data_IF_293237556818
#
_entry.id   IF_293237556818
#
_cell.length_a   1.000
_cell.length_b   1.000
_cell.length_c   1.000
_cell.angle_alpha   90.00
_cell.angle_beta   90.00
_cell.angle_gamma   90.00
#
_symmetry.space_group_name_H-M   'P 1'
#
loop_
_entity.id
_entity.type
_entity.pdbx_description
1 polymer ?
#
# COMPACT_ATOMS: atom_id res chain seq x y z
N UNK A 1 10.28 10.57 -82.06
CA UNK A 1 8.89 10.67 -82.49
C UNK A 1 8.29 11.73 -81.83
N UNK A 2 8.33 12.69 -81.36
CA UNK A 2 7.54 13.82 -81.77
C UNK A 2 5.97 13.72 -82.52
N UNK A 3 5.36 14.82 -81.72
CA UNK A 3 4.60 15.91 -82.03
C UNK A 3 3.81 16.38 -80.90
N UNK A 4 4.02 17.01 -80.03
CA UNK A 4 4.20 18.70 -79.98
C UNK A 4 2.41 19.12 -80.40
N UNK A 5 1.79 20.15 -79.42
CA UNK A 5 1.30 21.54 -79.45
C UNK A 5 -0.13 20.94 -79.51
N UNK A 6 -1.20 22.06 -78.60
CA UNK A 6 -1.51 23.03 -78.95
C UNK A 6 -2.41 23.71 -76.86
N UNK A 7 -1.69 24.97 -77.33
CA UNK A 7 -2.33 26.09 -76.59
C UNK A 7 -3.75 26.46 -77.23
N UNK A 8 -4.52 26.84 -75.80
CA UNK A 8 -6.11 27.72 -76.02
C UNK A 8 -5.90 28.13 -74.88
N UNK A 9 -5.71 29.78 -74.71
CA UNK A 9 -6.43 30.72 -73.65
C UNK A 9 -7.45 30.99 -73.83
N UNK A 10 -8.38 30.98 -73.33
CA UNK A 10 -9.59 31.68 -72.85
C UNK A 10 -9.75 32.49 -72.01
N UNK A 11 -9.56 33.77 -71.37
CA UNK A 11 -9.72 35.06 -70.59
C UNK A 11 -11.31 34.72 -69.85
N UNK A 12 -11.47 34.62 -68.86
CA UNK A 12 -12.75 35.53 -68.56
C UNK A 12 -13.01 35.24 -67.03
N UNK A 13 -13.09 36.55 -66.85
CA UNK A 13 -12.74 37.38 -65.41
C UNK A 13 -14.38 37.30 -64.84
N UNK A 14 -14.16 36.52 -63.83
CA UNK A 14 -15.21 35.97 -62.69
C UNK A 14 -14.64 36.63 -61.31
N UNK A 15 -15.92 37.67 -60.36
CA UNK A 15 -15.14 38.43 -59.66
C UNK A 15 -15.43 37.16 -58.10
N UNK A 16 -14.79 36.44 -57.67
CA UNK A 16 -14.73 35.96 -56.47
C UNK A 16 -15.41 36.37 -55.74
N UNK A 17 -17.18 36.19 -55.04
CA UNK A 17 -17.49 36.53 -54.02
C UNK A 17 -16.82 35.90 -52.80
N UNK A 18 -16.62 36.60 -51.69
CA UNK A 18 -15.40 35.71 -50.39
C UNK A 18 -17.19 34.96 -50.03
N UNK A 19 -17.05 33.72 -49.86
CA UNK A 19 -17.94 33.03 -49.12
C UNK A 19 -17.43 32.77 -47.65
N UNK A 20 -18.02 33.46 -46.43
CA UNK A 20 -17.95 33.28 -45.60
C UNK A 20 -18.33 32.09 -44.91
N UNK A 21 -17.35 31.19 -45.18
CA UNK A 21 -17.34 30.10 -44.03
C UNK A 21 -17.46 29.94 -42.71
N UNK A 22 -19.20 29.85 -42.78
CA UNK A 22 -19.63 29.51 -41.60
C UNK A 22 -18.75 27.90 -40.86
N UNK A 23 -18.06 28.57 -39.67
CA UNK A 23 -17.07 28.01 -38.46
C UNK A 23 -18.14 26.90 -38.06
N UNK A 24 -18.04 25.73 -38.56
CA UNK A 24 -18.39 24.29 -37.65
C UNK A 24 -18.30 24.48 -36.44
N UNK A 25 -18.79 24.68 -35.55
CA UNK A 25 -18.41 24.97 -34.20
C UNK A 25 -18.58 23.06 -33.96
N UNK A 26 -17.34 21.89 -33.45
CA UNK A 26 -17.08 21.01 -33.50
C UNK A 26 -17.57 20.70 -32.31
N UNK A 27 -18.81 20.47 -32.13
CA UNK A 27 -19.89 20.08 -31.46
C UNK A 27 -19.48 18.62 -30.20
N UNK A 28 -18.27 18.25 -30.93
CA UNK A 28 -17.61 16.78 -29.73
C UNK A 28 -16.80 17.36 -29.19
N UNK A 29 -16.44 18.49 -30.07
CA UNK A 29 -14.60 19.57 -28.88
C UNK A 29 -15.50 20.43 -27.68
N UNK A 30 -16.77 20.69 -28.27
CA UNK A 30 -17.07 21.96 -26.59
C UNK A 30 -17.76 21.00 -25.88
N UNK A 31 -18.37 19.70 -26.30
CA UNK A 31 -19.35 18.84 -25.10
C UNK A 31 -17.54 18.14 -24.26
N UNK A 32 -16.54 17.88 -25.22
CA UNK A 32 -15.49 17.09 -24.45
C UNK A 32 -14.84 18.42 -23.09
N UNK A 33 -14.49 19.56 -23.44
CA UNK A 33 -14.51 20.91 -22.77
C UNK A 33 -15.53 21.28 -21.68
N UNK A 34 -16.77 20.94 -22.49
CA UNK A 34 -17.84 21.27 -20.89
C UNK A 34 -17.62 19.95 -20.10
N UNK A 35 -17.64 18.62 -20.42
CA UNK A 35 -17.25 17.08 -19.35
C UNK A 35 -15.88 17.93 -18.61
N UNK A 36 -15.02 18.32 -18.83
CA UNK A 36 -14.19 18.27 -18.39
C UNK A 36 -13.85 19.32 -17.43
N UNK A 37 -14.39 20.34 -17.86
CA UNK A 37 -14.40 21.81 -17.12
C UNK A 37 -16.04 21.01 -15.52
N UNK A 38 -16.88 20.40 -15.88
CA UNK A 38 -17.33 20.05 -14.91
C UNK A 38 -17.45 19.43 -13.86
N UNK A 39 -16.00 18.07 -14.62
CA UNK A 39 -15.41 17.23 -13.87
C UNK A 39 -14.27 17.99 -13.10
N UNK A 40 -14.10 18.97 -12.99
CA UNK A 40 -13.11 19.77 -12.60
C UNK A 40 -13.95 20.27 -11.33
N UNK A 41 -14.84 20.89 -11.72
CA UNK A 41 -15.40 21.58 -10.62
C UNK A 41 -16.45 20.99 -9.87
N UNK A 42 -17.04 19.88 -10.07
CA UNK A 42 -17.42 18.83 -9.50
C UNK A 42 -16.77 18.04 -8.31
N UNK A 43 -15.34 17.60 -8.62
CA UNK A 43 -14.43 17.02 -7.43
C UNK A 43 -14.61 17.42 -6.86
N UNK A 44 -14.26 18.77 -5.90
CA UNK A 44 -14.97 19.40 -4.67
C UNK A 44 -15.99 18.88 -3.94
N UNK A 45 -16.86 18.77 -4.95
CA UNK A 45 -18.28 18.81 -3.89
C UNK A 45 -18.93 17.53 -3.83
N UNK A 46 -17.91 16.34 -4.25
CA UNK A 46 -18.09 15.27 -3.70
C UNK A 46 -17.03 14.66 -2.81
N UNK A 47 -16.42 15.90 -2.12
CA UNK A 47 -16.15 15.57 -0.51
C UNK A 47 -14.65 14.39 -0.86
N UNK A 48 -14.19 14.29 -1.67
CA UNK A 48 -13.32 13.49 -1.92
C UNK A 48 -11.41 14.49 -1.42
N UNK A 49 -11.98 14.76 -0.46
CA UNK A 49 -10.69 15.18 0.30
C UNK A 49 -9.73 14.04 0.62
N UNK A 50 -8.83 14.04 -0.37
CA UNK A 50 -7.47 13.32 -0.47
C UNK A 50 -6.77 13.81 1.34
N UNK A 51 -7.36 13.22 2.37
CA UNK A 51 -6.17 13.05 3.31
C UNK A 51 -5.27 12.80 3.09
N UNK A 52 -3.96 13.27 3.31
CA UNK A 52 -2.74 13.16 3.22
C UNK A 52 -2.54 12.31 4.65
N UNK A 53 -2.10 10.92 4.00
CA UNK A 53 -1.61 9.70 5.02
C UNK A 53 -1.33 10.90 6.76
N UNK A 54 -2.25 10.56 7.82
CA UNK A 54 -1.86 11.46 9.20
C UNK A 54 -0.25 11.42 9.50
N UNK A 55 0.76 12.03 9.07
CA UNK A 55 2.25 11.74 9.72
C UNK A 55 1.85 11.21 10.81
N UNK A 56 2.72 9.98 11.35
CA UNK A 56 2.63 9.43 12.49
C UNK A 56 3.68 9.80 13.28
N UNK A 57 3.01 10.49 14.49
CA UNK A 57 3.63 10.64 15.23
C UNK A 57 4.21 10.41 16.65
N UNK A 58 4.89 9.37 16.42
CA UNK A 58 6.29 8.97 17.40
C UNK A 58 5.92 9.54 18.75
N UNK A 59 6.00 10.47 19.06
CA UNK A 59 6.15 11.38 20.43
C UNK A 59 4.76 11.42 20.98
N UNK A 60 3.81 11.49 20.42
CA UNK A 60 2.32 10.87 21.04
C UNK A 60 1.79 9.88 21.10
N UNK A 61 3.18 8.53 20.68
CA UNK A 61 2.88 7.26 21.22
C UNK A 61 3.75 6.68 22.63
N UNK A 62 3.37 7.63 23.24
CA UNK A 62 4.09 8.09 24.36
C UNK A 62 4.54 6.90 25.96
N UNK A 63 3.73 5.80 25.53
CA UNK A 63 4.12 4.68 26.24
C UNK A 63 3.48 3.41 25.42
N UNK A 64 4.63 2.19 24.99
CA UNK A 64 4.05 0.85 24.83
C UNK A 64 4.18 0.55 26.50
N UNK A 65 3.10 0.34 26.55
CA UNK A 65 2.73 -0.58 28.14
C UNK A 65 3.56 -1.24 28.23
N UNK A 66 4.86 -1.43 29.74
CA UNK A 66 5.58 -2.54 29.51
C UNK A 66 4.54 -3.55 30.82
N UNK A 67 4.26 -4.54 30.94
CA UNK A 67 3.78 -5.35 31.53
C UNK A 67 4.76 -6.56 31.61
N UNK A 68 5.35 -6.60 33.16
CA UNK A 68 6.27 -7.70 33.12
C UNK A 68 6.99 -7.71 32.50
N UNK A 69 8.20 -6.85 32.27
CA UNK A 69 9.47 -7.03 31.25
C UNK A 69 8.92 -7.29 29.70
N UNK A 70 7.50 -7.20 29.05
CA UNK A 70 7.44 -7.41 27.98
C UNK A 70 6.65 -6.25 27.51
N UNK A 71 6.95 -5.50 26.51
CA UNK A 71 6.62 -4.41 25.88
C UNK A 71 5.10 -4.84 24.88
N UNK A 72 4.12 -4.29 25.04
CA UNK A 72 3.09 -4.26 24.00
C UNK A 72 3.67 -3.25 22.88
N UNK A 73 3.18 -3.37 22.13
CA UNK A 73 3.45 -2.83 20.65
C UNK A 73 2.46 -3.62 19.44
N UNK A 74 1.77 -2.22 18.86
CA UNK A 74 1.17 -2.40 17.64
C UNK A 74 1.52 -2.30 16.73
N UNK A 75 1.05 -2.14 15.15
CA UNK A 75 1.40 -2.39 13.48
C UNK A 75 1.23 -1.04 13.52
N UNK A 76 0.27 -0.25 14.22
CA UNK A 76 0.66 1.29 13.70
C UNK A 76 2.05 1.99 13.80
N UNK A 77 2.23 1.27 15.16
CA UNK A 77 3.88 1.36 15.71
C UNK A 77 5.00 0.96 14.63
N UNK A 78 4.58 0.16 14.45
CA UNK A 78 6.00 -0.61 13.60
C UNK A 78 5.90 -0.58 11.84
N UNK A 79 4.36 -0.16 12.07
CA UNK A 79 4.35 0.51 9.97
C UNK A 79 4.46 1.69 9.56
N UNK A 80 4.51 2.65 10.88
CA UNK A 80 3.48 4.14 10.72
C UNK A 80 4.76 4.91 10.03
N UNK A 81 6.07 4.07 9.62
CA UNK A 81 6.70 5.19 9.10
C UNK A 81 7.24 4.80 7.29
N UNK A 82 7.02 5.33 6.44
CA UNK A 82 7.65 4.76 4.84
C UNK A 82 9.04 3.91 4.92
N UNK A 83 9.84 2.96 5.11
CA UNK A 83 10.64 2.27 4.75
C UNK A 83 11.42 2.30 3.86
N UNK A 84 10.68 2.34 2.34
CA UNK A 84 10.93 1.73 1.04
C UNK A 84 11.76 3.15 0.64
N UNK A 85 10.76 4.16 0.91
CA UNK A 85 11.14 5.61 0.91
C UNK A 85 12.58 5.80 1.01
N UNK A 86 12.46 5.84 2.14
CA UNK A 86 13.97 6.65 3.38
C UNK A 86 14.74 5.28 3.62
N UNK A 87 14.59 4.02 3.78
CA UNK A 87 15.26 3.17 4.44
C UNK A 87 15.46 3.06 5.35
N UNK A 88 15.22 4.00 6.38
CA UNK A 88 15.59 4.44 7.61
C UNK A 88 14.86 3.66 8.69
N UNK A 89 15.23 3.34 9.74
CA UNK A 89 14.07 2.67 10.87
C UNK A 89 14.26 4.00 12.05
N UNK A 90 13.00 4.30 12.37
CA UNK A 90 12.99 5.07 13.18
C UNK A 90 13.90 4.73 14.84
N UNK A 91 14.56 5.82 15.40
CA UNK A 91 15.09 5.46 16.55
C UNK A 91 14.36 4.67 17.65
N UNK A 92 13.03 5.22 17.77
CA UNK A 92 12.24 4.53 18.56
C UNK A 92 11.62 3.34 18.42
N UNK A 93 11.60 2.87 17.03
CA UNK A 93 11.16 1.28 16.67
C UNK A 93 12.64 0.69 16.81
N UNK A 94 13.39 0.96 16.86
CA UNK A 94 14.96 0.49 16.89
C UNK A 94 15.30 0.39 18.42
N UNK A 95 14.57 0.68 19.31
CA UNK A 95 14.80 0.68 20.77
C UNK A 95 14.08 -0.32 21.07
N UNK A 96 13.24 -1.20 20.07
CA UNK A 96 12.64 -2.30 20.76
C UNK A 96 13.50 -4.01 20.06
N UNK A 97 14.30 -3.21 19.42
CA UNK A 97 15.09 -4.56 18.70
C UNK A 97 15.99 -5.33 20.23
N UNK A 98 16.13 -6.48 20.13
CA UNK A 98 16.49 -7.17 20.64
C UNK A 98 15.77 -7.32 22.06
N UNK A 99 14.66 -6.81 22.20
CA UNK A 99 13.30 -6.85 23.52
C UNK A 99 12.58 -8.01 23.24
N UNK A 100 11.82 -8.24 24.22
CA UNK A 100 10.55 -9.34 24.20
C UNK A 100 9.26 -8.27 24.32
N UNK A 101 8.89 -8.61 23.32
CA UNK A 101 7.53 -7.84 22.84
C UNK A 101 5.90 -8.52 22.82
N UNK A 102 4.61 -8.00 22.69
CA UNK A 102 4.08 -8.69 22.76
C UNK A 102 2.85 -8.08 22.03
N UNK A 103 3.16 -8.66 20.44
CA UNK A 103 2.10 -7.98 19.31
C UNK A 103 0.99 -8.75 18.96
N UNK A 104 -0.31 -8.14 18.57
CA UNK A 104 -1.85 -8.88 17.94
C UNK A 104 -1.79 -8.82 16.47
N UNK A 105 -2.72 -9.89 15.96
CA UNK A 105 -2.37 -9.78 14.74
C UNK A 105 -2.54 -11.07 14.35
N UNK A 106 -2.95 -11.27 12.84
CA UNK A 106 -3.39 -12.30 12.13
C UNK A 106 -2.22 -13.31 11.62
N UNK A 107 -2.60 -14.37 11.85
CA UNK A 107 -1.38 -15.25 11.13
C UNK A 107 -2.15 -15.92 9.78
N UNK A 108 -0.59 -15.22 9.29
CA UNK A 108 -0.46 -16.26 7.69
C UNK A 108 1.09 -16.79 7.82
N UNK A 109 0.43 -18.53 7.77
CA UNK A 109 1.36 -19.52 7.61
C UNK A 109 2.43 -19.62 6.56
N UNK A 110 3.96 -20.08 6.98
CA UNK A 110 4.93 -19.90 5.71
C UNK A 110 5.18 -21.43 5.48
N UNK A 111 5.18 -22.16 6.45
CA UNK A 111 5.18 -23.39 6.71
C UNK A 111 3.67 -24.41 7.22
N UNK A 112 3.23 -25.03 6.60
CA UNK A 112 2.26 -26.11 7.28
C UNK A 112 2.55 -27.65 7.04
N UNK A 113 2.74 -28.16 8.08
CA UNK A 113 2.94 -29.17 8.09
C UNK A 113 1.58 -29.49 9.17
N UNK A 114 1.13 -30.67 8.96
CA UNK A 114 -0.45 -31.48 9.69
C UNK A 114 -0.93 -30.15 10.48
N UNK A 115 -1.42 -29.33 9.95
CA UNK A 115 -1.98 -28.45 11.33
C UNK A 115 -1.74 -27.91 12.45
N UNK A 116 0.06 -27.60 12.61
CA UNK A 116 0.92 -27.59 13.15
C UNK A 116 1.85 -26.27 12.35
N UNK A 117 2.19 -24.88 12.79
CA UNK A 117 3.09 -23.89 12.22
C UNK A 117 4.41 -24.55 13.12
N UNK A 118 5.39 -23.78 12.78
CA UNK A 118 6.47 -23.52 13.01
C UNK A 118 6.86 -22.26 12.76
N UNK A 119 6.80 -21.63 11.44
CA UNK A 119 6.85 -20.13 10.63
C UNK A 119 5.77 -19.42 10.45
N UNK A 120 6.00 -18.10 10.68
CA UNK A 120 4.59 -17.85 10.21
C UNK A 120 5.10 -16.45 10.22
N UNK A 121 3.99 -15.54 8.98
CA UNK A 121 3.69 -13.97 9.01
C UNK A 121 2.10 -13.59 10.29
N UNK A 122 3.15 -12.96 10.95
CA UNK A 122 1.95 -12.23 11.62
C UNK A 122 1.70 -10.73 11.16
N UNK A 123 0.14 -10.54 10.28
CA UNK A 123 -0.53 -9.39 9.82
C UNK A 123 -1.15 -8.38 11.13
N UNK A 124 -1.33 -7.47 10.75
CA UNK A 124 -2.24 -6.32 11.09
C UNK A 124 -4.10 -6.66 10.63
N UNK A 125 -3.80 -7.13 9.54
CA UNK A 125 -5.65 -7.46 9.21
C UNK A 125 -5.12 -8.74 8.16
N UNK A 126 -6.18 -9.02 8.12
CA UNK A 126 -6.61 -10.22 7.42
C UNK A 126 -6.68 -9.98 5.36
N UNK A 127 -6.66 -8.46 5.15
CA UNK A 127 -7.05 -8.26 3.66
C UNK A 127 -5.69 -8.80 3.12
N UNK A 128 -4.32 -8.77 3.67
CA UNK A 128 -3.20 -9.14 2.92
C UNK A 128 -3.63 -10.66 2.58
N UNK A 129 -3.71 -11.72 2.87
CA UNK A 129 -3.99 -13.20 2.74
C UNK A 129 -5.44 -13.16 1.52
N UNK A 130 -6.12 -12.75 1.88
CA UNK A 130 -7.39 -13.32 1.01
C UNK A 130 -7.64 -11.96 -0.48
N UNK A 131 -6.72 -11.03 -0.18
CA UNK A 131 -7.05 -10.20 -1.48
C UNK A 131 -5.65 -9.96 -2.53
N UNK A 132 -4.49 -10.32 -2.25
CA UNK A 132 -3.75 -10.46 -2.81
C UNK A 132 -2.44 -9.13 -2.62
N UNK A 133 -2.73 -8.45 -1.95
CA UNK A 133 -2.48 -7.32 -1.52
C UNK A 133 -0.93 -7.47 -0.61
N UNK A 134 0.23 -7.55 -0.91
CA UNK A 134 1.73 -7.92 -0.07
C UNK A 134 1.76 -6.92 0.68
N UNK A 135 1.84 -6.95 1.98
CA UNK A 135 1.56 -5.78 3.13
C UNK A 135 3.56 -5.29 2.99
N UNK A 136 3.92 -4.43 2.78
CA UNK A 136 5.13 -3.57 2.78
C UNK A 136 5.85 -4.33 4.16
N UNK A 137 7.09 -4.28 3.81
CA UNK A 137 8.01 -4.94 4.39
C UNK A 137 7.81 -4.79 5.81
N UNK A 138 7.72 -3.33 6.77
CA UNK A 138 7.37 -2.95 7.89
C UNK A 138 6.04 -3.19 8.39
N UNK A 139 5.55 -3.30 7.77
CA UNK A 139 4.08 -4.19 7.96
C UNK A 139 3.60 -5.76 8.35
N UNK A 140 4.58 -6.37 8.63
CA UNK A 140 4.42 -7.70 9.58
C UNK A 140 5.15 -8.00 10.02
N UNK A 141 5.35 -9.17 11.21
CA UNK A 141 6.40 -9.64 11.55
C UNK A 141 6.29 -11.10 11.29
N UNK A 142 7.56 -11.17 10.88
CA UNK A 142 8.15 -12.50 10.75
C UNK A 142 7.89 -13.68 11.74
N UNK A 143 7.50 -14.72 12.17
CA UNK A 143 7.75 -15.03 13.86
C UNK A 143 8.03 -16.71 13.46
N UNK A 144 9.45 -17.12 14.03
CA UNK A 144 10.05 -18.37 13.96
C UNK A 144 9.55 -19.14 15.53
N UNK A 145 8.70 -20.09 15.73
CA UNK A 145 8.87 -20.77 16.91
C UNK A 145 10.26 -21.29 17.32
N UNK A 146 10.50 -21.55 18.39
CA UNK A 146 11.50 -22.50 18.77
C UNK A 146 11.82 -24.11 17.93
N UNK A 147 13.12 -23.83 18.45
CA UNK A 147 13.28 -25.42 17.52
C UNK A 147 13.06 -26.37 18.20
N UNK A 148 11.89 -27.42 17.40
CA UNK A 148 10.97 -28.65 17.83
C UNK A 148 9.75 -27.87 18.69
N UNK A 149 9.61 -26.37 18.45
CA UNK A 149 7.96 -25.92 18.71
C UNK A 149 7.28 -25.46 17.68
N UNK A 150 6.40 -26.02 17.40
CA UNK A 150 5.07 -25.46 16.76
C UNK A 150 4.13 -24.97 17.31
N UNK A 151 2.78 -23.72 16.95
CA UNK A 151 1.48 -23.71 17.16
C UNK A 151 0.48 -24.23 16.24
N UNK A 152 -0.82 -24.00 16.86
CA UNK A 152 -1.79 -24.48 16.38
C UNK A 152 -1.99 -23.80 15.30
N UNK A 153 -2.58 -23.73 13.87
CA UNK A 153 -2.86 -23.20 12.61
C UNK A 153 -4.40 -22.57 12.92
N UNK A 154 -4.07 -21.26 12.95
CA UNK A 154 -5.15 -20.26 13.29
C UNK A 154 -5.81 -19.34 12.58
N UNK A 155 -6.90 -19.51 11.85
CA UNK A 155 -6.87 -18.11 11.01
C UNK A 155 -8.29 -17.29 11.32
N UNK A 156 -8.37 -16.60 10.63
CA UNK A 156 -9.54 -15.85 10.81
C UNK A 156 -9.76 -15.24 12.35
N UNK A 157 -8.88 -15.64 13.25
CA UNK A 157 -8.92 -14.95 14.73
C UNK A 157 -7.79 -14.07 15.35
N UNK A 158 -7.92 -13.33 15.94
CA UNK A 158 -6.33 -12.13 16.28
C UNK A 158 -5.87 -13.38 17.19
N UNK A 159 -4.60 -12.84 16.85
CA UNK A 159 -3.37 -13.72 18.09
C UNK A 159 -3.04 -12.80 18.80
N UNK A 160 -2.63 -12.54 19.85
CA UNK A 160 -1.57 -12.27 20.55
C UNK A 160 -0.31 -13.04 20.50
N UNK A 161 0.75 -12.64 19.78
CA UNK A 161 2.21 -13.11 19.96
C UNK A 161 3.32 -12.54 20.86
N UNK A 162 3.96 -13.58 21.46
CA UNK A 162 4.84 -12.98 22.53
C UNK A 162 6.24 -13.64 22.33
N UNK A 163 7.29 -12.56 22.17
CA UNK A 163 8.86 -13.09 21.87
C UNK A 163 9.72 -11.80 21.55
N UNK A 164 11.00 -12.42 21.26
CA UNK A 164 11.95 -11.73 20.78
C UNK A 164 12.38 -10.90 19.49
N UNK A 165 11.81 -9.58 19.57
CA UNK A 165 11.54 -9.00 18.36
C UNK A 165 13.83 -8.46 17.72
N UNK A 166 13.76 -8.91 16.28
CA UNK A 166 14.80 -8.12 15.90
C UNK A 166 14.51 -7.42 14.71
N UNK A 167 15.23 -6.75 14.56
CA UNK A 167 14.84 -5.61 13.25
C UNK A 167 15.83 -5.60 12.46
N UNK A 168 15.64 -5.46 10.99
CA UNK A 168 17.02 -5.29 10.37
C UNK A 168 17.60 -6.49 9.53
N UNK A 169 17.40 -8.17 10.35
CA UNK A 169 17.69 -8.87 10.21
C UNK A 169 16.82 -9.67 8.98
N UNK A 170 17.62 -9.57 8.12
CA UNK A 170 16.83 -10.39 6.49
C UNK A 170 16.07 -12.05 7.17
N UNK A 171 14.90 -12.18 6.94
CA UNK A 171 14.33 -13.15 6.50
C UNK A 171 13.64 -13.87 5.87
N UNK A 172 13.40 -14.91 5.85
CA UNK A 172 13.24 -15.97 4.64
C UNK A 172 11.46 -15.17 3.50
N UNK A 173 11.29 -14.25 4.70
CA UNK A 173 9.95 -13.67 3.44
C UNK A 173 10.23 -12.09 3.18
N UNK A 174 11.73 -11.71 3.21
CA UNK A 174 12.54 -10.51 3.18
C UNK A 174 11.06 -9.26 3.91
N UNK A 175 10.62 -9.43 5.37
CA UNK A 175 10.43 -8.42 6.19
C UNK A 175 11.03 -7.69 7.40
N UNK A 176 11.00 -6.53 7.47
CA UNK A 176 11.82 -5.98 8.54
C UNK A 176 11.88 -6.52 9.71
N UNK A 177 10.98 -7.00 9.77
CA UNK A 177 10.81 -7.87 11.85
C UNK A 177 11.02 -9.10 11.67
N UNK A 178 11.79 -9.63 12.66
CA UNK A 178 11.48 -11.37 12.44
C UNK A 178 11.46 -11.27 14.12
N UNK A 179 11.13 -12.17 14.99
CA UNK A 179 10.60 -12.19 16.17
C UNK A 179 10.59 -13.85 16.40
N UNK A 180 11.71 -14.32 17.37
CA UNK A 180 11.35 -15.52 18.05
C UNK A 180 10.50 -15.50 18.80
N UNK A 181 9.14 -16.22 18.61
CA UNK A 181 8.07 -16.37 19.15
C UNK A 181 8.43 -17.40 20.52
N UNK A 182 7.57 -17.04 21.85
CA UNK A 182 7.79 -17.56 23.32
C UNK A 182 6.42 -18.18 23.32
N UNK A 183 5.25 -17.24 23.09
CA UNK A 183 3.85 -18.03 23.11
C UNK A 183 3.04 -17.42 22.05
N UNK A 184 2.07 -17.97 21.85
CA UNK A 184 0.96 -17.81 20.90
C UNK A 184 -0.42 -17.98 21.19
N UNK A 185 -0.83 -17.12 21.26
CA UNK A 185 -2.39 -17.72 21.79
C UNK A 185 -3.69 -16.77 21.75
N UNK A 186 -4.72 -17.22 21.29
CA UNK A 186 -5.95 -16.42 20.57
C UNK A 186 -6.03 -14.93 21.61
N UNK A 187 -6.11 -14.16 21.39
CA UNK A 187 -6.73 -12.70 21.70
C UNK A 187 -8.19 -12.49 21.86
N UNK A 188 -8.46 -12.01 23.22
CA UNK A 188 -9.48 -11.73 23.28
C UNK A 188 -10.13 -10.93 24.37
N UNK A 189 -9.98 -9.89 23.55
CA UNK A 189 -10.99 -8.47 24.26
C UNK A 189 -12.33 -8.79 24.70
N UNK A 190 -12.23 -8.80 25.99
CA UNK A 190 -13.65 -8.54 27.20
C UNK A 190 -13.32 -7.29 27.25
#
# INVERSE_FOLDING_TARGET
MTVRDEQTDITGGGKEVPVKGKRRIDRNRVVVKALVVASILFLPVLGIHYRPAPNFDYAAVTALATEDGVTKVDFDFLGGFDYEKDNVVPAKVMELDGKDVKVIGYMLPVDFESGEVSSFMLLNNQMGCCFGVMPRVNEFVYVEMPEGKSTKFMTDIPLRVTGKLKIGEGNLVGGLYTMKGKNVEVFRDY
#
